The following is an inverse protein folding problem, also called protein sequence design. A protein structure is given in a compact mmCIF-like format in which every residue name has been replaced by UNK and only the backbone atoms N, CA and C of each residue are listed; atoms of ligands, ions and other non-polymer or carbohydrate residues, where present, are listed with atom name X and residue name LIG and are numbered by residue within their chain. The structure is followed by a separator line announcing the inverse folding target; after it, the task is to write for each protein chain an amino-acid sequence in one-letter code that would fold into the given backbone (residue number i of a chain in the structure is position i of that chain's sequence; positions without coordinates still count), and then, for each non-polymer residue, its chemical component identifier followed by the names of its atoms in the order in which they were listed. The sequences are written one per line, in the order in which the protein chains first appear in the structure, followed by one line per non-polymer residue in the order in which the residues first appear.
data_IF_790721209393
#
_entry.id   IF_790721209393
#
_cell.length_a   1.000
_cell.length_b   1.000
_cell.length_c   1.000
_cell.angle_alpha   90.00
_cell.angle_beta   90.00
_cell.angle_gamma   90.00
#
_symmetry.space_group_name_H-M   'P 1'
#
loop_
_entity.id
_entity.type
_entity.pdbx_description
1 polymer ?
#
# COMPACT_ATOMS: atom_id res chain seq x y z
N UNK A 1 -32.16 -10.50 -0.52
CA UNK A 1 -30.78 -9.47 -0.93
C UNK A 1 -30.09 -9.85 0.75
N UNK A 2 -28.75 -9.71 0.95
CA UNK A 2 -28.33 -9.25 2.33
C UNK A 2 -28.06 -7.56 2.46
N UNK A 3 -28.90 -7.59 3.51
CA UNK A 3 -29.04 -5.84 3.69
C UNK A 3 -27.37 -5.43 4.37
N UNK A 4 -26.59 -5.03 2.70
CA UNK A 4 -25.37 -4.23 3.13
C UNK A 4 -25.38 -2.54 3.45
N UNK A 5 -23.84 -2.84 5.03
CA UNK A 5 -23.87 -1.43 5.09
C UNK A 5 -22.91 -0.55 3.99
N UNK A 6 -22.82 0.88 4.12
CA UNK A 6 -21.88 1.58 3.73
C UNK A 6 -20.98 1.83 4.65
N UNK A 7 -19.75 1.63 3.79
CA UNK A 7 -18.19 1.56 4.47
C UNK A 7 -17.73 2.92 3.97
N UNK A 8 -17.20 3.56 4.70
CA UNK A 8 -16.86 5.10 4.69
C UNK A 8 -15.20 5.17 5.73
N UNK A 9 -14.47 6.24 5.02
CA UNK A 9 -12.75 6.48 5.30
C UNK A 9 -13.33 7.41 6.53
N UNK A 10 -13.28 7.17 7.45
CA UNK A 10 -12.89 8.78 8.71
C UNK A 10 -11.76 8.61 9.04
N UNK A 11 -10.58 7.88 9.10
CA UNK A 11 -9.38 8.67 9.73
C UNK A 11 -8.32 7.82 8.44
N UNK A 12 -6.86 8.62 8.76
CA UNK A 12 -5.59 8.28 7.73
C UNK A 12 -5.04 8.54 8.88
N UNK A 13 -3.92 7.68 8.33
CA UNK A 13 -2.69 7.29 9.02
C UNK A 13 -1.29 7.04 7.87
N UNK A 14 -0.11 7.44 7.86
CA UNK A 14 0.77 7.00 7.19
C UNK A 14 1.67 7.64 7.18
N UNK A 15 3.17 6.80 6.99
CA UNK A 15 4.22 7.23 6.86
C UNK A 15 5.54 7.20 5.87
N UNK A 16 5.65 8.29 5.64
CA UNK A 16 6.87 7.36 3.75
C UNK A 16 7.67 8.64 4.25
N UNK A 17 9.06 8.67 2.88
CA UNK A 17 10.22 9.05 2.77
C UNK A 17 9.86 10.07 2.62
N UNK A 18 8.70 11.17 2.36
CA UNK A 18 8.29 12.41 2.01
C UNK A 18 7.37 12.98 3.59
N UNK A 19 7.42 12.17 4.27
CA UNK A 19 6.87 12.08 5.61
C UNK A 19 5.43 11.86 6.20
N UNK A 20 4.38 12.77 6.68
CA UNK A 20 3.71 11.69 7.54
C UNK A 20 1.92 12.16 7.31
N UNK A 21 1.97 13.52 6.39
CA UNK A 21 0.77 14.23 5.56
C UNK A 21 0.74 14.52 4.42
N UNK A 22 -0.44 14.91 3.79
CA UNK A 22 -0.72 14.91 2.51
C UNK A 22 0.30 16.06 2.00
N UNK A 23 -0.08 17.48 2.97
CA UNK A 23 0.23 18.41 2.23
C UNK A 23 2.13 18.33 2.20
N UNK A 24 3.16 17.25 2.93
CA UNK A 24 3.98 17.38 2.54
C UNK A 24 4.82 16.36 1.31
N UNK A 25 3.76 15.56 1.09
CA UNK A 25 3.57 14.67 0.11
C UNK A 25 3.26 14.95 -1.33
N UNK A 26 2.14 15.97 -1.15
CA UNK A 26 1.65 16.75 -2.24
C UNK A 26 2.52 17.71 -2.68
N UNK A 27 3.29 18.33 -1.74
CA UNK A 27 4.31 19.06 -2.26
C UNK A 27 5.38 18.45 -3.08
N UNK A 28 6.23 17.39 -2.47
CA UNK A 28 6.81 16.54 -3.26
C UNK A 28 6.73 15.88 -4.79
N UNK A 29 5.42 15.74 -4.86
CA UNK A 29 4.56 15.04 -5.86
C UNK A 29 4.79 16.44 -6.94
N UNK A 30 4.31 17.31 -6.25
CA UNK A 30 4.22 18.65 -7.16
C UNK A 30 6.00 19.58 -7.65
N UNK A 31 6.58 18.88 -7.25
CA UNK A 31 7.64 19.34 -7.53
C UNK A 31 8.25 18.25 -8.26
N UNK A 32 7.72 17.26 -8.79
CA UNK A 32 8.32 15.32 -9.78
C UNK A 32 9.64 15.39 -8.35
N UNK A 33 10.00 15.45 -7.55
CA UNK A 33 10.57 14.64 -6.99
C UNK A 33 10.49 13.33 -6.12
N UNK A 34 11.65 12.14 -6.60
CA UNK A 34 11.23 11.08 -6.30
C UNK A 34 12.22 11.02 -5.10
N UNK A 35 12.21 9.92 -3.76
CA UNK A 35 12.70 9.79 -2.92
C UNK A 35 13.80 8.92 -3.22
N UNK A 36 14.42 8.10 -3.96
CA UNK A 36 15.25 7.08 -4.04
C UNK A 36 16.44 7.59 -4.07
N UNK A 37 17.22 7.09 -3.38
CA UNK A 37 18.83 7.34 -3.22
C UNK A 37 19.89 6.11 -3.50
N UNK A 38 21.20 6.30 -3.86
CA UNK A 38 22.26 5.38 -3.52
C UNK A 38 22.17 4.48 -2.64
N UNK A 39 22.55 3.48 -2.42
CA UNK A 39 22.68 2.65 -0.88
C UNK A 39 23.53 2.36 -0.31
N UNK A 40 24.64 2.06 -1.33
CA UNK A 40 26.37 1.38 -1.07
C UNK A 40 26.43 0.52 -0.35
N UNK A 41 25.83 -0.30 -0.76
CA UNK A 41 25.31 -2.17 -0.32
C UNK A 41 26.95 -2.17 -0.50
N UNK A 42 27.05 -2.12 -1.69
CA UNK A 42 28.43 -2.96 -2.48
C UNK A 42 29.04 -3.68 -1.53
N UNK A 43 30.00 -3.17 -0.18
CA UNK A 43 31.08 -3.43 0.38
C UNK A 43 30.43 -4.98 1.15
N UNK A 44 29.12 -4.73 1.31
CA UNK A 44 28.06 -6.22 2.29
C UNK A 44 27.76 -6.60 1.44
N UNK A 45 27.45 -6.73 0.64
CA UNK A 45 26.70 -7.65 -0.53
C UNK A 45 27.60 -7.36 -1.66
N UNK A 46 28.08 -7.80 -2.45
CA UNK A 46 29.35 -7.85 -3.12
C UNK A 46 28.05 -8.23 -4.89
N UNK A 47 27.36 -8.87 -4.12
CA UNK A 47 26.28 -9.56 -5.53
C UNK A 47 25.12 -9.07 -5.96
N UNK A 48 25.00 -7.98 -5.28
CA UNK A 48 23.38 -7.36 -5.54
C UNK A 48 24.01 -5.81 -6.16
N UNK A 49 23.91 -5.81 -7.21
CA UNK A 49 24.36 -5.37 -8.80
C UNK A 49 23.05 -3.67 -8.53
N UNK A 50 21.81 -3.85 -7.49
CA UNK A 50 20.77 -2.60 -7.73
C UNK A 50 21.31 -2.37 -6.63
N UNK A 51 21.77 -0.86 -6.12
CA UNK A 51 21.99 -0.11 -5.27
C UNK A 51 20.73 0.88 -5.01
N UNK A 52 20.15 0.50 -5.13
CA UNK A 52 18.50 1.86 -4.90
C UNK A 52 17.92 1.47 -3.96
N UNK A 53 17.08 2.71 -3.42
CA UNK A 53 16.21 2.41 -2.08
C UNK A 53 15.59 3.89 -1.63
N UNK A 54 14.20 3.58 -1.53
CA UNK A 54 13.47 4.65 -0.82
C UNK A 54 12.80 4.66 0.75
N UNK A 55 14.27 4.67 1.57
CA UNK A 55 13.98 4.41 2.75
C UNK A 55 13.51 5.40 3.69
N UNK A 56 12.90 5.28 4.23
CA UNK A 56 12.32 6.14 5.54
C UNK A 56 13.64 6.93 6.50
N UNK A 57 14.51 8.44 6.11
CA UNK A 57 15.04 7.88 6.95
C UNK A 57 14.82 8.43 8.53
N UNK A 58 15.85 8.43 9.39
CA UNK A 58 15.70 9.32 11.28
C UNK A 58 14.62 8.77 11.66
N UNK A 59 13.68 7.62 11.15
CA UNK A 59 12.68 6.74 11.90
C UNK A 59 13.21 6.66 12.77
N UNK A 60 12.37 6.94 14.10
CA UNK A 60 12.32 5.95 15.73
C UNK A 60 11.19 5.88 16.03
N UNK A 61 10.44 5.31 16.95
CA UNK A 61 9.34 4.96 17.36
C UNK A 61 8.87 6.35 18.51
N UNK A 62 7.74 6.70 18.84
CA UNK A 62 7.55 7.59 19.40
C UNK A 62 8.00 7.71 20.98
N UNK A 63 8.45 9.07 21.28
CA UNK A 63 9.30 9.08 22.69
C UNK A 63 8.01 8.61 23.49
N UNK A 64 7.09 8.38 23.80
CA UNK A 64 5.76 7.98 24.63
C UNK A 64 5.58 6.63 24.48
N UNK A 65 6.18 5.97 23.73
CA UNK A 65 6.29 4.66 23.54
C UNK A 65 6.57 4.30 24.88
N UNK A 66 6.22 3.05 25.57
CA UNK A 66 7.31 2.21 26.69
C UNK A 66 8.11 0.91 26.23
N UNK A 67 9.03 0.85 26.59
CA UNK A 67 9.92 -0.53 26.59
C UNK A 67 8.95 -1.56 26.43
N UNK A 68 8.34 -1.84 27.16
CA UNK A 68 7.15 -3.02 27.28
C UNK A 68 6.32 -2.92 25.81
N UNK A 69 5.61 -1.72 25.56
CA UNK A 69 5.15 -1.70 24.20
C UNK A 69 6.33 -2.26 22.89
N UNK A 70 7.10 -1.33 22.63
CA UNK A 70 8.34 -1.95 21.84
C UNK A 70 8.68 -3.25 21.97
N UNK A 71 8.83 -4.32 22.60
CA UNK A 71 9.45 -5.47 23.02
C UNK A 71 9.19 -6.74 21.70
N UNK A 72 7.72 -6.69 21.95
CA UNK A 72 7.35 -7.22 20.54
C UNK A 72 7.37 -6.65 18.93
N UNK A 73 8.14 -5.52 18.93
CA UNK A 73 7.84 -4.48 17.60
C UNK A 73 9.01 -5.03 17.04
N UNK A 74 9.26 -4.99 15.78
CA UNK A 74 10.59 -5.20 14.61
C UNK A 74 10.01 -3.51 13.99
N UNK A 75 10.82 -3.29 13.16
CA UNK A 75 10.91 -1.64 12.06
C UNK A 75 9.51 -1.46 11.76
N UNK A 76 9.30 -2.98 10.95
CA UNK A 76 8.02 -2.80 10.41
C UNK A 76 6.34 -2.48 11.08
N UNK A 77 6.50 -3.13 12.40
CA UNK A 77 5.22 -2.86 13.31
C UNK A 77 5.70 -1.90 13.89
N UNK A 78 6.51 -1.21 13.86
CA UNK A 78 6.54 0.47 14.39
C UNK A 78 6.13 1.41 13.72
N UNK A 79 6.74 1.12 12.35
CA UNK A 79 5.85 2.15 11.51
C UNK A 79 4.35 1.98 11.32
N UNK A 80 3.84 0.19 11.12
CA UNK A 80 2.56 -0.07 11.31
C UNK A 80 1.25 0.74 12.67
N UNK A 81 1.92 0.29 13.52
CA UNK A 81 1.55 1.16 14.94
C UNK A 81 1.68 2.53 15.30
N UNK A 82 2.89 2.82 14.36
CA UNK A 82 2.42 4.51 14.46
C UNK A 82 1.53 5.12 13.53
N UNK A 83 1.37 4.44 12.13
CA UNK A 83 0.78 5.21 10.85
C UNK A 83 -0.92 4.71 11.62
N UNK A 84 -0.82 3.47 12.83
CA UNK A 84 -2.46 3.18 13.26
C UNK A 84 -2.55 4.33 14.29
N UNK A 85 -1.55 4.57 14.69
CA UNK A 85 -2.26 5.94 16.22
C UNK A 85 -2.43 7.07 15.39
N UNK A 86 -1.50 7.47 14.22
CA UNK A 86 -2.54 8.43 13.29
C UNK A 86 -3.69 8.60 13.04
N UNK A 87 -3.99 7.69 12.30
CA UNK A 87 -5.46 6.95 11.72
C UNK A 87 -6.14 6.94 13.21
N UNK A 88 -6.14 6.80 14.31
CA UNK A 88 -7.16 6.60 15.06
C UNK A 88 -6.93 8.20 15.95
N UNK A 89 -5.99 9.17 15.89
CA UNK A 89 -6.32 10.74 16.22
C UNK A 89 -6.43 11.38 14.90
N UNK A 90 -6.57 10.87 13.74
CA UNK A 90 -7.81 11.92 12.64
C UNK A 90 -8.87 11.59 12.73
N UNK A 91 -9.32 10.25 13.12
CA UNK A 91 -10.52 9.60 13.48
C UNK A 91 -11.87 10.76 14.66
N UNK A 92 -10.65 10.83 15.89
CA UNK A 92 -10.98 11.03 16.93
C UNK A 92 -11.21 10.08 17.46
N UNK A 93 -10.68 8.66 17.66
CA UNK A 93 -11.06 7.59 18.07
C UNK A 93 -9.77 7.01 19.12
N UNK A 94 -8.76 7.65 19.06
CA UNK A 94 -7.63 7.51 19.79
C UNK A 94 -7.88 8.12 21.25
N UNK A 95 -8.42 6.72 22.33
CA UNK A 95 -8.41 6.43 24.09
C UNK A 95 -10.04 6.36 24.16
N UNK A 96 -10.52 6.78 23.01
CA UNK A 96 -12.40 6.00 23.25
C UNK A 96 -12.36 4.37 23.32
N UNK A 97 -13.41 4.75 24.37
CA UNK A 97 -13.80 3.10 25.03
C UNK A 97 -14.50 2.13 23.72
N UNK A 98 -14.83 2.86 22.76
CA UNK A 98 -15.73 2.18 21.87
C UNK A 98 -14.19 1.30 20.78
N UNK A 99 -13.13 1.67 20.95
CA UNK A 99 -12.34 0.58 20.23
C UNK A 99 -11.94 -0.60 20.90
N UNK A 100 -12.63 -0.56 21.84
CA UNK A 100 -11.63 -1.83 22.96
C UNK A 100 -12.74 -2.48 23.53
N UNK A 101 -14.23 -2.22 23.47
CA UNK A 101 -14.76 -3.21 23.70
C UNK A 101 -15.82 -4.31 22.47
N UNK A 102 -14.96 -4.36 21.48
CA UNK A 102 -15.09 -5.78 20.32
C UNK A 102 -15.61 -5.15 19.07
N UNK A 103 -16.25 -3.82 18.77
CA UNK A 103 -16.32 -3.42 18.02
C UNK A 103 -15.42 -3.00 16.70
N UNK A 104 -14.28 -2.73 17.40
CA UNK A 104 -13.14 -2.50 16.72
C UNK A 104 -11.94 -3.82 16.02
N UNK A 105 -11.64 -4.06 15.27
CA UNK A 105 -10.84 -4.72 14.59
C UNK A 105 -9.77 -4.37 13.72
N UNK A 106 -8.52 -5.31 13.52
CA UNK A 106 -7.44 -5.01 12.42
C UNK A 106 -7.71 -5.57 11.39
N UNK A 107 -7.22 -5.57 10.11
CA UNK A 107 -6.96 -5.87 8.78
C UNK A 107 -5.84 -5.23 8.12
N UNK A 108 -4.31 -5.96 8.87
CA UNK A 108 -3.49 -5.33 8.20
C UNK A 108 -1.99 -6.40 7.77
N UNK A 109 -1.19 -6.16 6.96
CA UNK A 109 0.02 -6.84 6.64
C UNK A 109 1.11 -6.43 6.05
N UNK A 110 2.13 -7.20 6.03
CA UNK A 110 3.54 -6.96 5.75
C UNK A 110 4.18 -8.25 4.39
N UNK A 111 4.57 -8.01 3.60
CA UNK A 111 4.91 -8.93 2.38
C UNK A 111 5.92 -9.83 3.53
N UNK A 112 6.84 -9.36 4.28
CA UNK A 112 8.12 -9.58 4.96
C UNK A 112 8.04 -10.39 6.35
N UNK A 113 7.30 -9.23 7.06
CA UNK A 113 7.54 -9.09 8.36
C UNK A 113 8.78 -8.30 8.66
N UNK A 114 9.74 -8.68 10.13
CA UNK A 114 10.56 -8.06 10.19
C UNK A 114 11.89 -8.55 9.65
N UNK A 115 12.40 -8.32 9.17
CA UNK A 115 13.49 -8.81 8.02
C UNK A 115 15.11 -9.33 8.83
N UNK A 116 15.36 -8.54 9.92
CA UNK A 116 16.34 -8.40 11.04
C UNK A 116 16.18 -9.92 12.23
N UNK A 117 14.75 -9.78 12.19
CA UNK A 117 14.62 -10.90 13.18
C UNK A 117 14.34 -12.46 12.38
N UNK A 118 14.23 -12.59 10.85
CA UNK A 118 14.23 -13.39 9.98
C UNK A 118 15.91 -14.06 10.31
N UNK A 119 16.89 -12.86 9.96
CA UNK A 119 18.46 -12.75 9.72
C UNK A 119 18.83 -13.90 11.52
N UNK A 120 18.12 -12.88 12.22
CA UNK A 120 18.42 -13.71 13.78
C UNK A 120 18.02 -15.36 13.68
N UNK A 121 17.02 -15.92 13.48
CA UNK A 121 16.57 -17.10 12.37
C UNK A 121 17.61 -17.85 11.93
N UNK A 122 17.71 -16.92 10.85
CA UNK A 122 18.79 -17.52 9.48
C UNK A 122 20.01 -18.53 10.44
N UNK A 123 20.85 -17.15 11.46
CA UNK A 123 21.68 -17.43 12.40
C UNK A 123 21.87 -18.83 13.22
N UNK A 124 20.52 -18.73 13.76
CA UNK A 124 20.22 -19.85 14.35
C UNK A 124 20.26 -21.21 13.82
N UNK A 125 19.74 -21.24 12.65
CA UNK A 125 19.09 -22.53 11.84
C UNK A 125 20.68 -23.06 11.21
N UNK A 126 21.34 -22.06 10.77
CA UNK A 126 22.57 -21.94 9.77
C UNK A 126 23.87 -22.46 10.84
N UNK A 127 23.83 -21.93 12.48
CA UNK A 127 24.96 -22.20 13.11
C UNK A 127 25.04 -22.77 14.20
N UNK A 128 23.92 -23.34 14.46
CA UNK A 128 22.77 -23.91 16.38
C UNK A 128 23.23 -22.90 17.05
N UNK A 129 23.52 -21.88 17.14
CA UNK A 129 23.59 -20.82 17.88
C UNK A 129 22.74 -19.70 18.25
N UNK A 130 22.05 -19.31 19.33
CA UNK A 130 20.45 -18.77 19.52
C UNK A 130 21.60 -17.15 20.49
N UNK A 131 22.39 -16.43 19.55
CA UNK A 131 22.94 -15.37 20.52
C UNK A 131 21.77 -14.23 20.74
N UNK A 132 21.26 -14.07 19.36
CA UNK A 132 19.77 -13.22 19.42
C UNK A 132 18.54 -13.23 19.11
N UNK A 133 18.56 -15.04 18.92
CA UNK A 133 17.13 -15.56 19.17
C UNK A 133 16.36 -15.37 20.31
N UNK A 134 15.48 -15.85 20.82
CA UNK A 134 14.58 -15.32 21.80
C UNK A 134 12.45 -15.54 20.94
N UNK A 135 11.76 -15.33 22.09
CA UNK A 135 10.52 -16.03 21.95
C UNK A 135 9.84 -14.65 21.27
N UNK A 136 10.47 -13.57 21.89
CA UNK A 136 9.94 -12.29 20.54
C UNK A 136 10.49 -12.11 19.55
N UNK A 137 11.64 -12.45 19.29
CA UNK A 137 12.38 -12.47 18.11
C UNK A 137 11.35 -13.32 16.87
N UNK A 138 11.14 -14.60 17.36
CA UNK A 138 10.44 -15.50 16.79
C UNK A 138 8.65 -14.39 16.15
N UNK A 139 7.97 -14.25 17.34
CA UNK A 139 6.87 -13.24 16.96
C UNK A 139 6.80 -12.12 15.89
N UNK A 140 7.98 -11.30 16.21
CA UNK A 140 8.70 -10.07 15.49
C UNK A 140 8.70 -10.52 13.89
N UNK A 141 9.63 -12.13 13.28
CA UNK A 141 9.99 -12.18 11.62
C UNK A 141 8.55 -12.36 11.39
N UNK A 142 7.67 -13.13 12.00
CA UNK A 142 5.95 -13.62 11.26
C UNK A 142 5.46 -11.99 10.88
N UNK A 143 4.78 -12.01 9.45
CA UNK A 143 4.34 -11.18 8.48
C UNK A 143 3.01 -11.08 9.57
N UNK A 144 2.23 -11.65 10.25
CA UNK A 144 1.21 -11.28 10.96
C UNK A 144 1.74 -10.32 12.15
N UNK A 145 2.50 -10.25 12.58
CA UNK A 145 3.21 -9.29 13.51
C UNK A 145 2.47 -8.18 13.49
N UNK A 146 2.20 -7.04 12.24
CA UNK A 146 1.60 -6.00 12.19
C UNK A 146 0.43 -5.79 12.58
N UNK A 147 -0.54 -6.67 12.20
CA UNK A 147 -2.07 -6.63 12.75
C UNK A 147 -1.84 -6.79 14.50
N UNK A 148 -1.33 -8.53 14.85
CA UNK A 148 -0.93 -8.50 15.88
C UNK A 148 -0.64 -7.54 17.14
N UNK A 149 0.30 -6.45 16.89
CA UNK A 149 0.90 -5.65 17.48
C UNK A 149 0.05 -4.43 17.71
N UNK A 150 -0.72 -3.49 15.93
CA UNK A 150 -1.87 -2.84 16.45
C UNK A 150 -3.00 -3.48 17.15
N UNK A 151 -3.42 -4.38 17.61
CA UNK A 151 -4.50 -5.06 18.18
C UNK A 151 -3.84 -4.77 19.71
N UNK A 152 -2.93 -5.12 20.10
CA UNK A 152 -2.66 -5.41 21.10
C UNK A 152 -2.16 -4.12 22.03
N UNK A 153 -1.68 -3.09 20.79
CA UNK A 153 -0.79 -2.13 21.43
C UNK A 153 -2.22 -1.02 21.81
N UNK A 154 -3.21 -0.85 20.86
CA UNK A 154 -4.83 -0.16 21.15
C UNK A 154 -5.56 -0.97 21.65
N UNK A 155 -5.33 -2.37 22.29
CA UNK A 155 -6.24 -3.07 23.03
C UNK A 155 -7.46 -3.64 22.43
N UNK A 156 -7.83 -3.37 21.46
CA UNK A 156 -8.29 -3.89 20.44
C UNK A 156 -9.05 -5.25 20.04
N UNK A 157 -10.13 -5.59 20.52
CA UNK A 157 -10.97 -6.75 21.13
C UNK A 157 -11.83 -7.50 19.80
N UNK A 158 -11.78 -7.23 18.71
CA UNK A 158 -12.47 -7.47 17.34
C UNK A 158 -11.57 -8.04 16.77
N UNK A 159 -12.15 -8.54 15.54
CA UNK A 159 -11.32 -9.55 14.55
C UNK A 159 -9.79 -9.39 14.46
N UNK A 160 -8.84 -10.18 14.25
CA UNK A 160 -7.59 -9.88 13.95
C UNK A 160 -7.62 -10.62 12.30
N UNK A 161 -7.20 -9.79 10.96
CA UNK A 161 -6.98 -9.88 9.83
C UNK A 161 -5.62 -10.17 9.45
N UNK A 162 -4.40 -11.08 9.30
CA UNK A 162 -3.22 -10.55 8.83
C UNK A 162 -3.36 -10.93 7.47
N UNK A 163 -2.98 -9.89 6.10
CA UNK A 163 -3.22 -9.73 5.09
C UNK A 163 -1.76 -9.74 4.37
N UNK A 164 -0.86 -10.99 4.71
CA UNK A 164 0.18 -11.26 4.30
C UNK A 164 0.18 -11.73 2.45
N UNK A 165 0.19 -10.63 1.43
CA UNK A 165 0.42 -11.19 0.01
C UNK A 165 1.02 -10.33 -0.52
N UNK A 166 2.31 -10.44 -0.37
CA UNK A 166 2.73 -9.43 -1.19
C UNK A 166 2.76 -8.11 -1.35
N UNK A 167 2.67 -7.62 -2.54
CA UNK A 167 2.68 -6.05 -2.98
C UNK A 167 0.97 -5.74 -2.65
N UNK A 168 0.00 -6.46 -2.62
CA UNK A 168 -1.62 -6.30 -1.92
C UNK A 168 -1.56 -6.68 -1.01
N UNK A 169 -0.84 -6.85 -0.10
CA UNK A 169 -0.86 -6.95 1.82
C UNK A 169 -2.22 -5.77 1.82
N UNK A 170 -1.20 -4.67 1.75
CA UNK A 170 -2.40 -3.34 2.30
C UNK A 170 -3.58 -2.91 1.62
N UNK A 171 -3.64 -3.29 0.62
CA UNK A 171 -4.84 -3.06 -0.59
C UNK A 171 -6.16 -4.32 -0.08
N UNK A 172 -5.33 -5.57 0.01
CA UNK A 172 -6.59 -6.91 0.78
C UNK A 172 -6.67 -6.41 2.22
N UNK A 173 -6.08 -5.93 2.88
CA UNK A 173 -6.48 -5.52 4.58
C UNK A 173 -7.23 -4.70 4.33
N UNK A 174 -7.47 -3.50 3.62
CA UNK A 174 -8.51 -2.65 3.39
C UNK A 174 -9.66 -3.54 2.61
N UNK A 175 -9.39 -4.46 1.61
CA UNK A 175 -10.81 -5.17 1.39
C UNK A 175 -11.66 -5.66 1.87
N UNK A 176 -10.82 -6.61 3.10
CA UNK A 176 -11.36 -7.47 3.89
C UNK A 176 -12.29 -7.09 5.10
N UNK A 177 -11.12 -5.36 5.58
CA UNK A 177 -11.96 -4.74 6.21
C UNK A 177 -13.30 -4.07 5.95
N UNK A 178 -13.69 -3.79 4.59
CA UNK A 178 -14.71 -3.62 3.86
C UNK A 178 -15.81 -4.56 4.22
N UNK A 179 -15.37 -5.82 3.40
CA UNK A 179 -16.28 -6.82 3.33
C UNK A 179 -16.69 -6.75 5.45
N UNK A 180 -16.00 -7.15 6.06
CA UNK A 180 -16.22 -7.29 7.52
C UNK A 180 -17.33 -6.58 7.73
N UNK A 181 -16.97 -4.96 7.29
CA UNK A 181 -17.88 -3.99 8.06
C UNK A 181 -19.24 -4.06 6.96
N UNK A 182 -18.87 -4.16 5.67
CA UNK A 182 -20.51 -4.32 4.57
C UNK A 182 -21.25 -5.40 5.20
N UNK A 183 -20.74 -5.97 5.30
CA UNK A 183 -21.52 -7.46 5.82
C UNK A 183 -22.09 -8.01 7.05
N UNK A 184 -21.73 -6.53 8.24
CA UNK A 184 -22.09 -6.52 9.48
C UNK A 184 -21.37 -7.27 10.71
N UNK A 185 -20.01 -7.76 10.22
CA UNK A 185 -19.55 -8.83 11.49
C UNK A 185 -18.92 -7.64 12.41
N UNK A 186 -18.42 -6.80 12.05
CA UNK A 186 -17.74 -5.26 12.55
C UNK A 186 -17.92 -4.27 12.37
N UNK A 187 -18.05 -3.16 13.68
CA UNK A 187 -18.83 -2.07 13.17
C UNK A 187 -17.63 -0.97 12.36
N UNK A 188 -16.07 -1.09 12.68
CA UNK A 188 -14.40 -0.53 12.51
C UNK A 188 -13.28 -1.60 12.65
N UNK A 189 -12.81 -0.85 11.68
CA UNK A 189 -11.41 -1.75 11.12
C UNK A 189 -10.38 -0.75 11.32
N UNK A 190 -9.12 -0.95 11.88
CA UNK A 190 -8.16 -0.51 11.22
C UNK A 190 -7.56 -1.30 9.70
N UNK A 191 -7.50 -0.91 8.99
CA UNK A 191 -6.86 -1.59 7.69
C UNK A 191 -5.51 -0.92 6.96
N UNK A 192 -4.84 -1.62 6.16
CA UNK A 192 -3.79 -1.27 5.78
C UNK A 192 -2.64 -2.28 5.67
N UNK A 193 -1.56 -1.74 5.44
CA UNK A 193 -0.13 -2.44 5.55
C UNK A 193 0.83 -1.49 5.56
N UNK A 194 2.00 -2.70 5.86
CA UNK A 194 3.76 -1.98 6.02
C UNK A 194 4.43 -2.67 5.69
N UNK A 195 5.66 -2.14 5.49
CA UNK A 195 6.63 -2.85 5.23
C UNK A 195 8.33 -2.03 5.14
N UNK A 196 9.07 -2.77 6.07
CA UNK A 196 10.41 -2.07 6.61
C UNK A 196 10.97 -2.18 4.95
N UNK A 197 12.35 -1.62 5.23
CA UNK A 197 13.73 -1.66 4.25
C UNK A 197 14.56 -2.37 4.21
N UNK A 198 14.70 -3.22 3.14
CA UNK A 198 16.06 -4.01 3.72
C UNK A 198 16.57 -4.42 2.43
N UNK A 199 17.98 -4.46 2.39
CA UNK A 199 18.83 -5.20 0.94
C UNK A 199 18.37 -6.74 0.12
N UNK A 200 17.78 -7.48 1.22
CA UNK A 200 17.10 -8.45 1.12
C UNK A 200 15.80 -8.36 0.17
N UNK A 201 15.22 -7.63 0.17
CA UNK A 201 13.89 -7.67 -0.61
C UNK A 201 14.43 -6.86 -2.06
N UNK A 202 15.78 -5.70 -2.19
CA UNK A 202 15.95 -5.21 -3.10
C UNK A 202 16.57 -6.59 -3.87
N UNK A 203 17.45 -7.54 -3.25
CA UNK A 203 18.23 -8.94 -4.12
C UNK A 203 17.30 -9.83 -4.90
N UNK A 204 16.00 -9.79 -4.28
CA UNK A 204 15.13 -10.71 -4.85
C UNK A 204 14.26 -10.17 -6.24
N UNK A 205 14.46 -9.31 -6.75
CA UNK A 205 13.78 -8.52 -7.29
C UNK A 205 14.69 -8.33 -8.60
N UNK A 206 16.45 -7.52 -8.08
CA UNK A 206 17.59 -7.99 -8.93
C UNK A 206 18.07 -9.25 -9.59
N UNK A 207 17.93 -10.40 -8.55
CA UNK A 207 18.36 -12.04 -9.21
C UNK A 207 17.25 -12.55 -10.27
N UNK A 208 16.21 -11.49 -10.38
CA UNK A 208 15.09 -11.83 -10.98
C UNK A 208 15.38 -10.44 -12.61
N UNK A 209 16.18 -9.95 -12.02
CA UNK A 209 16.54 -8.27 -13.33
C UNK A 209 15.34 -7.87 -13.10
N UNK A 210 14.55 -7.78 -12.31
CA UNK A 210 13.60 -6.18 -12.12
C UNK A 210 13.87 -5.66 -11.63
N UNK A 211 14.56 -5.49 -10.59
CA UNK A 211 15.40 -4.36 -10.10
C UNK A 211 16.37 -3.22 -10.73
N UNK A 212 15.84 -1.90 -10.74
CA UNK A 212 16.63 -0.99 -11.69
C UNK A 212 18.00 -0.89 -11.04
N UNK A 213 19.40 -1.03 -11.97
CA UNK A 213 20.36 -0.85 -11.64
C UNK A 213 20.88 0.60 -12.48
N UNK A 214 20.12 1.68 -12.42
CA UNK A 214 20.60 3.01 -13.06
C UNK A 214 21.02 3.76 -11.71
N UNK A 215 22.64 2.98 -10.69
CA UNK A 215 22.49 3.53 -9.72
C UNK A 215 23.23 4.93 -9.53
N UNK A 216 23.78 5.55 -10.60
CA UNK A 216 24.03 6.80 -10.78
C UNK A 216 23.39 7.48 -11.41
N UNK A 217 21.87 7.96 -11.19
CA UNK A 217 20.91 8.34 -11.86
C UNK A 217 19.33 8.37 -11.13
N UNK A 218 19.56 8.05 -9.39
CA UNK A 218 18.53 7.65 -8.83
C UNK A 218 17.20 8.51 -9.45
N UNK A 219 17.38 9.70 -9.44
CA UNK A 219 16.40 10.78 -9.81
C UNK A 219 15.91 10.68 -11.27
N UNK A 220 16.25 9.71 -11.88
CA UNK A 220 15.38 9.08 -12.82
C UNK A 220 14.57 7.90 -12.91
N UNK A 221 14.88 7.02 -11.65
CA UNK A 221 14.19 5.90 -11.82
C UNK A 221 13.49 5.86 -10.51
N UNK A 222 12.37 5.09 -9.75
CA UNK A 222 11.41 4.10 -11.14
C UNK A 222 10.70 4.66 -12.32
N UNK A 223 10.17 3.96 -13.88
CA UNK A 223 9.94 5.39 -14.72
C UNK A 223 8.59 3.93 -15.32
N UNK A 224 7.70 3.70 -14.40
CA UNK A 224 6.64 2.81 -14.90
C UNK A 224 6.10 3.25 -16.41
N UNK A 225 5.88 2.39 -17.13
CA UNK A 225 5.00 2.98 -18.29
C UNK A 225 5.80 3.09 -19.45
N UNK A 226 7.32 3.76 -18.84
CA UNK A 226 8.07 4.41 -20.33
C UNK A 226 9.21 3.27 -20.38
N UNK A 227 9.66 3.37 -22.06
CA UNK A 227 10.27 2.52 -22.70
C UNK A 227 11.69 2.35 -22.59
N UNK A 228 12.20 3.04 -21.87
CA UNK A 228 13.55 3.31 -20.99
C UNK A 228 13.76 2.20 -19.70
N UNK A 229 12.53 1.65 -19.34
CA UNK A 229 12.52 1.47 -18.28
C UNK A 229 13.02 -0.05 -17.49
N UNK A 230 13.93 0.08 -16.78
CA UNK A 230 14.98 -1.41 -16.52
C UNK A 230 14.55 -1.83 -15.49
N UNK A 231 13.45 -1.95 -14.30
CA UNK A 231 12.62 -2.48 -13.23
C UNK A 231 12.44 -1.48 -12.20
N UNK A 232 11.85 -1.52 -10.87
CA UNK A 232 11.61 -1.54 -9.63
C UNK A 232 12.45 -0.83 -8.85
N UNK A 233 12.62 -0.15 -7.64
CA UNK A 233 13.11 0.48 -6.51
C UNK A 233 12.52 0.19 -5.50
N UNK A 234 12.83 -0.26 -4.62
CA UNK A 234 12.12 -0.93 -3.39
C UNK A 234 11.96 0.27 -2.46
N UNK A 235 11.14 0.73 -2.00
CA UNK A 235 10.50 1.62 -0.79
C UNK A 235 9.91 1.10 0.69
N UNK A 236 10.07 2.22 1.43
CA UNK A 236 9.61 1.99 2.66
C UNK A 236 8.24 3.02 2.90
N UNK A 237 7.29 1.89 4.09
CA UNK A 237 6.35 3.00 4.41
C UNK A 237 5.61 2.13 5.09
N UNK A 238 4.10 2.68 5.88
CA UNK A 238 3.03 2.23 6.53
C UNK A 238 1.77 2.82 5.82
N UNK A 239 0.73 2.26 5.33
CA UNK A 239 -0.70 3.32 5.95
C UNK A 239 -1.63 2.30 6.23
N UNK A 240 -2.59 3.36 7.31
CA UNK A 240 -3.25 2.48 7.70
C UNK A 240 -4.45 3.86 7.87
N UNK A 241 -5.55 3.02 7.35
CA UNK A 241 -7.30 3.80 7.76
C UNK A 241 -8.20 3.36 8.61
N UNK A 242 -8.86 4.27 9.27
CA UNK A 242 -10.06 3.47 10.06
C UNK A 242 -10.71 3.48 9.04
N UNK A 243 -11.41 2.27 9.17
CA UNK A 243 -12.73 2.19 8.08
C UNK A 243 -14.16 1.88 9.31
N UNK A 244 -14.99 2.65 8.74
CA UNK A 244 -16.02 2.59 9.99
C UNK A 244 -17.69 2.27 8.97
N UNK A 245 -18.60 2.16 9.77
CA UNK A 245 -20.04 1.62 8.92
C UNK A 245 -20.57 3.36 9.10
N UNK A 246 -21.22 3.29 7.75
CA UNK A 246 -21.62 4.95 7.68
C UNK A 246 -22.31 5.63 8.60
N UNK A 247 -23.49 4.70 9.05
CA UNK A 247 -24.38 5.28 10.26
C UNK A 247 -24.17 5.45 11.64
N UNK A 248 -23.02 4.43 12.06
CA UNK A 248 -21.86 4.55 13.32
C UNK A 248 -21.13 5.83 13.22
N UNK A 249 -20.49 5.95 11.98
CA UNK A 249 -19.52 7.52 11.69
C UNK A 249 -20.53 8.56 11.78
N UNK A 250 -21.79 8.87 11.22
CA UNK A 250 -22.80 10.01 11.49
C UNK A 250 -23.06 10.02 13.01
N UNK A 251 -23.48 9.08 13.86
CA UNK A 251 -24.03 9.45 15.17
C UNK A 251 -22.59 9.93 15.97
N UNK A 252 -21.46 9.91 15.84
CA UNK A 252 -20.68 10.10 16.54
C UNK A 252 -19.92 11.89 15.50
N UNK A 253 -20.50 12.37 14.82
CA UNK A 253 -19.85 13.70 13.97
C UNK A 253 -18.80 13.08 13.26
N UNK A 254 -18.39 11.78 12.67
CA UNK A 254 -17.24 11.48 11.90
C UNK A 254 -16.89 12.45 11.06
N UNK A 255 -15.62 12.86 10.29
CA UNK A 255 -15.23 13.40 9.66
C UNK A 255 -14.69 12.08 9.10
N UNK A 256 -15.39 12.28 7.22
CA UNK A 256 -15.56 10.89 6.24
C UNK A 256 -14.33 11.63 5.33
N UNK A 257 -14.15 10.64 4.61
CA UNK A 257 -12.87 11.45 3.42
C UNK A 257 -13.48 10.98 1.84
N UNK A 258 -13.99 9.65 2.17
CA UNK A 258 -13.97 8.71 0.98
C UNK A 258 -15.41 7.90 1.24
N UNK A 259 -16.44 7.55 0.74
CA UNK A 259 -16.93 5.99 0.88
C UNK A 259 -16.23 4.83 -0.38
N UNK A 260 -15.76 3.94 0.59
CA UNK A 260 -15.34 2.56 -0.44
C UNK A 260 -16.45 1.52 -0.43
N UNK A 261 -16.38 1.72 -1.78
CA UNK A 261 -18.08 1.65 -2.35
C UNK A 261 -17.59 0.14 -3.35
N UNK A 262 -16.78 -0.10 -3.73
CA UNK A 262 -16.29 -1.46 -4.50
C UNK A 262 -14.93 -2.25 -3.93
N UNK A 263 -14.77 -3.67 -3.98
CA UNK A 263 -13.39 -4.16 -4.12
C UNK A 263 -13.88 -5.32 -4.70
N UNK A 264 -12.48 -5.55 -5.59
CA UNK A 264 -12.34 -6.93 -6.17
C UNK A 264 -11.19 -7.34 -5.92
N UNK A 265 -11.12 -8.96 -5.82
CA UNK A 265 -9.98 -9.47 -5.16
C UNK A 265 -10.17 -10.89 -6.38
N UNK A 266 -8.91 -11.37 -6.96
CA UNK A 266 -8.87 -12.62 -7.52
C UNK A 266 -7.17 -13.12 -7.33
N UNK A 267 -6.96 -14.46 -8.21
CA UNK A 267 -5.28 -15.21 -8.13
C UNK A 267 -5.55 -15.18 -9.78
N UNK A 268 -4.21 -15.02 -10.32
CA UNK A 268 -3.76 -16.01 -12.22
C UNK A 268 -3.82 -17.12 -12.00
N UNK A 269 -3.50 -17.73 -11.41
CA UNK A 269 -3.89 -19.43 -10.72
C UNK A 269 -2.71 -20.16 -11.75
N UNK A 270 -1.52 -19.42 -11.76
CA UNK A 270 -0.80 -19.73 -12.99
C UNK A 270 1.23 -20.28 -12.39
N UNK A 271 1.78 -18.28 -12.58
CA UNK A 271 3.21 -18.13 -12.13
C UNK A 271 3.15 -17.15 -11.47
N UNK A 272 4.20 -17.48 -10.26
CA UNK A 272 4.20 -17.01 -9.35
C UNK A 272 4.86 -15.36 -9.76
N UNK A 273 5.37 -15.46 -10.91
CA UNK A 273 5.78 -13.96 -11.25
C UNK A 273 5.73 -13.50 -12.61
N UNK A 274 5.11 -13.89 -13.01
CA UNK A 274 4.08 -13.52 -14.43
C UNK A 274 2.97 -13.13 -14.80
N UNK A 275 2.96 -11.71 -14.67
CA UNK A 275 1.45 -11.41 -14.41
C UNK A 275 0.06 -11.64 -15.45
N UNK A 276 -0.89 -11.48 -15.28
CA UNK A 276 -1.56 -12.53 -16.36
C UNK A 276 -2.82 -10.89 -16.39
N UNK A 277 -3.03 -10.39 -17.80
CA UNK A 277 -3.54 -9.33 -18.44
C UNK A 277 -5.61 -9.58 -17.71
N UNK A 278 -5.78 -11.07 -18.07
CA UNK A 278 -7.26 -10.95 -18.15
C UNK A 278 -7.51 -11.36 -16.69
N UNK A 279 -6.98 -11.58 -15.91
CA UNK A 279 -7.08 -11.92 -14.26
C UNK A 279 -7.10 -10.48 -13.64
N UNK A 280 -6.45 -9.82 -14.05
CA UNK A 280 -6.18 -8.04 -14.05
C UNK A 280 -7.45 -7.48 -14.30
N UNK A 281 -7.64 -7.77 -15.44
CA UNK A 281 -9.08 -7.32 -16.37
C UNK A 281 -10.40 -7.72 -14.91
N UNK A 282 -10.15 -8.95 -15.09
CA UNK A 282 -11.41 -9.35 -14.68
C UNK A 282 -11.28 -9.21 -12.76
N UNK A 283 -10.28 -8.58 -12.09
CA UNK A 283 -10.04 -8.61 -10.88
C UNK A 283 -11.15 -6.59 -10.67
N UNK A 284 -10.89 -5.77 -11.64
CA UNK A 284 -11.15 -3.94 -12.06
C UNK A 284 -12.47 -4.50 -12.18
N UNK A 285 -13.15 -5.76 -12.89
CA UNK A 285 -14.26 -5.41 -13.34
C UNK A 285 -15.33 -6.36 -12.24
N UNK A 286 -14.61 -7.02 -10.99
CA UNK A 286 -15.08 -7.53 -10.01
C UNK A 286 -15.56 -6.00 -9.22
N UNK A 287 -14.46 -5.36 -8.90
CA UNK A 287 -14.90 -3.79 -7.97
C UNK A 287 -15.59 -3.50 -8.67
N UNK A 288 -15.90 -2.95 -9.79
CA UNK A 288 -16.97 -2.18 -10.08
C UNK A 288 -18.08 -3.26 -10.18
N UNK A 289 -18.36 -4.20 -9.70
CA UNK A 289 -19.62 -4.90 -10.06
C UNK A 289 -19.82 -5.04 -8.59
N UNK A 290 -18.95 -4.97 -7.65
CA UNK A 290 -19.14 -4.26 -6.38
C UNK A 290 -19.65 -3.42 -6.30
N UNK A 291 -19.20 -2.16 -6.97
CA UNK A 291 -19.61 -0.60 -6.32
C UNK A 291 -21.01 -0.58 -7.17
N UNK A 292 -21.16 -1.35 -8.04
CA UNK A 292 -23.08 -1.19 -8.95
C UNK A 292 -22.68 -0.07 -9.73
N UNK A 293 -20.90 0.23 -10.01
CA UNK A 293 -21.39 1.09 -11.24
C UNK A 293 -20.34 0.75 -12.83
N UNK A 294 -20.80 1.64 -13.45
CA UNK A 294 -19.90 1.19 -14.83
C UNK A 294 -18.88 1.60 -15.38
N UNK A 295 -17.69 1.57 -16.09
CA UNK A 295 -16.59 2.18 -16.45
C UNK A 295 -16.23 3.48 -16.42
N UNK A 296 -17.57 4.12 -17.24
CA UNK A 296 -17.51 5.75 -17.02
C UNK A 296 -17.51 6.33 -16.55
N UNK A 297 -18.08 5.76 -14.93
CA UNK A 297 -18.08 6.96 -14.10
C UNK A 297 -16.81 7.14 -13.20
N UNK A 298 -15.73 6.30 -13.37
CA UNK A 298 -14.22 6.68 -13.44
C UNK A 298 -13.57 7.48 -13.57
N UNK A 299 -13.41 8.54 -13.27
CA UNK A 299 -12.34 9.42 -13.96
C UNK A 299 -10.85 9.28 -13.78
N UNK A 300 -10.22 8.45 -12.61
CA UNK A 300 -9.19 8.32 -12.35
C UNK A 300 -8.49 6.91 -12.19
N UNK A 301 -7.74 6.46 -12.65
CA UNK A 301 -6.62 4.72 -12.11
C UNK A 301 -5.54 4.68 -11.19
N UNK A 302 -5.46 4.71 -10.13
CA UNK A 302 -4.14 4.95 -9.71
C UNK A 302 -3.37 3.68 -9.73
N UNK A 303 -2.63 3.39 -10.37
CA UNK A 303 -1.66 2.29 -11.27
C UNK A 303 -0.83 1.08 -10.74
N UNK A 304 -0.88 -0.07 -10.14
CA UNK A 304 0.04 -0.41 -9.77
C UNK A 304 1.24 -0.23 -10.46
N UNK A 305 1.50 -0.02 -12.01
CA UNK A 305 3.15 0.81 -12.28
C UNK A 305 4.27 0.41 -11.58
N UNK A 306 5.40 -1.22 -11.61
CA UNK A 306 6.27 -1.19 -10.64
C UNK A 306 7.69 -1.05 -11.92
N UNK A 307 6.71 -0.51 -12.98
CA UNK A 307 8.70 0.06 -14.12
C UNK A 307 9.49 -1.33 -14.32
N UNK A 308 8.30 -2.30 -13.80
CA UNK A 308 8.76 -4.07 -14.49
C UNK A 308 8.18 -4.26 -16.17
N UNK A 309 9.05 -4.72 -16.64
CA UNK A 309 8.25 -4.73 -18.38
C UNK A 309 7.05 -5.55 -18.52
N UNK A 310 7.27 -6.50 -17.58
CA UNK A 310 5.54 -7.54 -18.39
C UNK A 310 4.54 -6.74 -16.99
N UNK A 311 5.17 -6.27 -15.83
CA UNK A 311 3.89 -5.80 -15.24
C UNK A 311 3.10 -4.56 -15.26
N UNK A 312 3.96 -3.70 -16.38
CA UNK A 312 3.49 -2.49 -16.45
C UNK A 312 2.63 -2.64 -17.73
N UNK A 313 2.88 -3.90 -19.29
CA UNK A 313 2.57 -4.38 -20.15
C UNK A 313 0.88 -4.92 -19.59
N UNK A 314 0.73 -5.80 -19.09
CA UNK A 314 -0.07 -6.72 -18.37
C UNK A 314 -1.23 -5.80 -18.05
N UNK A 315 -0.82 -5.00 -16.80
CA UNK A 315 -1.49 -3.90 -16.39
C UNK A 315 -2.39 -2.76 -17.02
N UNK A 316 -1.51 -2.37 -18.11
CA UNK A 316 -2.35 -1.28 -18.81
C UNK A 316 -3.28 -1.80 -19.75
N UNK A 317 -2.47 -2.98 -20.40
CA UNK A 317 -3.59 -3.24 -21.68
C UNK A 317 -5.09 -4.05 -20.72
N UNK A 318 -4.71 -4.21 -19.52
CA UNK A 318 -6.00 -4.56 -18.59
C UNK A 318 -6.98 -3.50 -18.49
N UNK A 319 -5.95 -2.22 -17.79
CA UNK A 319 -6.88 -1.21 -17.60
C UNK A 319 -7.57 -0.82 -18.99
N UNK A 320 -6.94 -0.70 -20.23
CA UNK A 320 -7.58 -0.22 -21.28
C UNK A 320 -8.78 -0.71 -22.11
N UNK A 321 -9.11 -2.34 -21.62
CA UNK A 321 -9.78 -3.27 -21.59
C UNK A 321 -11.26 -2.76 -21.14
N UNK A 322 -10.98 -2.44 -19.69
CA UNK A 322 -12.08 -2.23 -19.21
C UNK A 322 -12.39 -0.50 -19.08
N UNK A 323 -11.49 0.45 -18.84
CA UNK A 323 -11.73 1.48 -18.93
C UNK A 323 -11.55 2.17 -20.51
N UNK A 324 -10.94 2.33 -21.22
CA UNK A 324 -10.53 2.71 -22.31
C UNK A 324 -9.27 3.64 -22.09
N UNK A 325 -9.66 4.43 -22.80
CA UNK A 325 -8.74 5.87 -22.57
C UNK A 325 -9.05 6.78 -21.25
N UNK A 326 -8.07 6.33 -20.20
CA UNK A 326 -8.81 6.87 -18.78
C UNK A 326 -7.63 7.49 -18.36
N UNK A 327 -7.76 8.47 -17.61
CA UNK A 327 -6.45 9.02 -16.63
C UNK A 327 -5.68 8.32 -15.65
N UNK A 328 -4.60 7.93 -15.93
CA UNK A 328 -4.13 6.97 -15.50
C UNK A 328 -1.92 7.10 -14.52
N UNK A 329 -1.73 7.38 -13.64
CA UNK A 329 -0.60 7.49 -13.02
C UNK A 329 0.12 6.45 -11.64
N UNK A 330 1.15 6.43 -11.90
CA UNK A 330 1.84 5.32 -10.80
C UNK A 330 2.46 6.03 -9.64
N UNK A 331 2.17 6.23 -8.28
CA UNK A 331 3.25 6.96 -7.63
C UNK A 331 4.15 6.73 -6.97
N UNK A 332 4.80 5.06 -7.68
CA UNK A 332 5.66 4.04 -7.65
C UNK A 332 7.00 5.05 -8.17
N UNK A 333 6.50 5.54 -9.08
CA UNK A 333 7.54 6.49 -9.78
C UNK A 333 8.31 7.42 -8.70
N UNK A 334 7.71 8.08 -7.31
CA UNK A 334 7.93 8.74 -6.65
C UNK A 334 8.62 8.66 -5.14
N UNK A 335 7.86 7.20 -4.67
CA UNK A 335 8.47 6.43 -3.40
C UNK A 335 8.91 5.00 -3.68
N UNK A 336 9.27 4.55 -5.11
CA UNK A 336 9.65 3.14 -5.20
C UNK A 336 8.33 2.41 -5.21
N UNK A 337 8.69 1.25 -4.98
CA UNK A 337 7.78 0.31 -4.74
C UNK A 337 7.62 -0.12 -3.18
N UNK A 338 7.12 0.22 -2.28
CA UNK A 338 6.85 -0.06 -0.99
C UNK A 338 6.24 -1.04 -0.69
N UNK A 339 6.44 -2.76 -1.20
CA UNK A 339 5.90 -3.62 -1.09
C UNK A 339 4.35 -3.68 -0.04
N UNK A 340 4.35 -4.56 0.66
CA UNK A 340 3.00 -4.51 1.85
C UNK A 340 2.19 -3.28 1.91
N UNK A 341 2.77 -2.22 1.83
CA UNK A 341 2.50 -1.06 2.60
C UNK A 341 1.76 -0.17 1.21
N UNK A 342 1.98 -0.67 -0.23
CA UNK A 342 1.94 0.33 -1.06
C UNK A 342 0.56 0.21 -1.91
N UNK A 343 -0.30 -0.88 -1.01
CA UNK A 343 -1.46 -0.75 -1.43
C UNK A 343 -2.39 0.79 -0.46
N UNK A 344 -2.13 0.22 0.57
CA UNK A 344 -2.60 1.59 1.48
C UNK A 344 -1.96 2.85 1.46
N UNK A 345 -1.09 2.85 0.97
CA UNK A 345 -0.25 4.25 0.52
C UNK A 345 -0.88 4.95 -0.58
N UNK A 346 -1.03 4.10 -1.58
CA UNK A 346 -1.47 4.69 -3.32
C UNK A 346 -3.03 4.75 -3.01
N UNK A 347 -3.72 4.14 -1.89
CA UNK A 347 -5.05 4.33 -1.63
C UNK A 347 -5.59 5.39 -0.90
N UNK A 348 -4.27 5.98 0.04
CA UNK A 348 -4.10 7.19 0.81
C UNK A 348 -4.68 8.49 -0.55
N UNK A 349 -3.03 8.46 -0.89
CA UNK A 349 -2.76 9.46 -2.35
C UNK A 349 -4.06 9.57 -2.89
N UNK A 350 -4.53 8.32 -3.98
CA UNK A 350 -5.22 8.26 -4.51
C UNK A 350 -6.76 9.04 -3.74
N UNK A 351 -7.22 9.50 -2.29
CA UNK A 351 -8.53 9.43 -2.10
C UNK A 351 -8.08 10.73 -1.72
N UNK A 352 -6.86 11.62 -1.67
CA UNK A 352 -6.69 12.73 -1.52
C UNK A 352 -6.59 13.57 -2.33
N UNK A 353 -5.67 13.26 -3.81
CA UNK A 353 -6.07 13.69 -4.84
C UNK A 353 -7.76 13.63 -5.83
N UNK A 354 -7.96 12.41 -5.48
CA UNK A 354 -9.64 12.83 -5.35
C UNK A 354 -10.13 14.14 -4.72
N UNK A 355 -9.79 14.29 -3.90
CA UNK A 355 -10.51 15.59 -2.90
C UNK A 355 -10.00 16.67 -3.23
N UNK A 356 -8.94 17.00 -3.65
CA UNK A 356 -8.26 18.11 -3.94
C UNK A 356 -8.47 18.31 -5.09
N UNK A 357 -8.61 18.14 -6.12
CA UNK A 357 -9.22 17.76 -7.70
C UNK A 357 -7.93 17.72 -8.48
N UNK A 358 -6.38 17.90 -8.14
CA UNK A 358 -5.48 17.45 -9.03
C UNK A 358 -5.13 16.23 -8.47
N UNK A 359 -4.41 15.48 -9.57
CA UNK A 359 -3.46 14.09 -9.59
C UNK A 359 -1.95 13.90 -10.15
N UNK A 360 -1.32 13.53 -9.43
CA UNK A 360 -0.08 13.66 -9.59
C UNK A 360 0.52 12.92 -11.10
N UNK A 361 1.69 13.23 -11.93
CA UNK A 361 2.06 12.45 -13.11
C UNK A 361 2.78 11.33 -11.97
N UNK A 362 2.85 10.62 -13.16
CA UNK A 362 3.64 9.55 -13.06
C UNK A 362 5.27 10.08 -13.62
N UNK A 363 6.09 10.31 -12.98
CA UNK A 363 7.17 11.14 -13.07
C UNK A 363 8.32 10.05 -13.82
N UNK A 364 9.46 10.61 -14.46
CA UNK A 364 10.19 9.68 -15.63
C UNK A 364 9.62 8.87 -16.36
N UNK A 365 8.19 9.78 -16.78
CA UNK A 365 7.59 8.90 -18.22
C UNK A 365 7.61 10.05 -18.97
N UNK A 366 8.91 9.65 -19.91
CA UNK A 366 9.14 10.49 -21.07
C UNK A 366 8.97 10.29 -22.44
N UNK A 367 9.03 8.73 -22.61
CA UNK A 367 8.74 7.92 -24.04
C UNK A 367 7.97 6.66 -23.43
N UNK A 368 6.50 6.79 -23.58
CA UNK A 368 5.65 5.70 -23.40
C UNK A 368 5.94 4.22 -24.33
N UNK A 369 5.95 3.31 -23.81
CA UNK A 369 6.21 1.98 -24.43
C UNK A 369 5.55 1.25 -24.81
N UNK A 370 5.47 1.17 -26.60
CA UNK A 370 3.92 1.42 -27.48
C UNK A 370 3.77 -0.17 -27.47
N UNK A 371 4.31 -1.02 -26.65
CA UNK A 371 3.57 -2.39 -25.88
C UNK A 371 2.53 -2.65 -24.60
N UNK A 372 2.64 -1.22 -23.73
CA UNK A 372 1.30 -0.97 -22.95
C UNK A 372 0.25 -0.44 -23.60
N UNK A 373 -0.83 -0.62 -22.89
CA UNK A 373 -2.04 -0.11 -22.85
C UNK A 373 -2.53 1.49 -23.57
N UNK A 374 -3.60 1.84 -24.46
CA UNK A 374 -3.83 2.94 -24.47
C UNK A 374 -4.56 4.01 -23.82
N UNK A 375 -3.96 4.24 -22.79
CA UNK A 375 -4.35 4.70 -21.81
C UNK A 375 -3.97 6.42 -21.94
N UNK A 376 -4.62 7.17 -21.14
CA UNK A 376 -4.32 8.19 -20.77
C UNK A 376 -3.03 8.72 -19.43
N UNK A 377 -2.15 8.79 -19.96
CA UNK A 377 -0.97 8.69 -18.96
C UNK A 377 -1.15 10.20 -18.87
N UNK A 378 -0.99 10.48 -16.96
CA UNK A 378 -0.89 11.83 -16.93
C UNK A 378 0.73 11.80 -16.69
N UNK A 379 1.34 12.93 -17.75
CA UNK A 379 2.93 13.21 -17.70
C UNK A 379 2.85 14.54 -16.95
N UNK A 380 4.15 14.60 -17.00
CA UNK A 380 4.89 16.12 -16.13
C UNK A 380 3.59 17.39 -15.88
N UNK A 381 3.88 18.41 -14.87
CA UNK A 381 3.04 19.05 -14.20
C UNK A 381 1.41 18.65 -13.80
N UNK A 382 0.97 17.51 -13.22
CA UNK A 382 0.16 16.94 -13.28
C UNK A 382 -0.96 16.85 -14.43
N UNK A 383 -2.70 16.86 -13.34
CA UNK A 383 -3.24 17.13 -14.10
C UNK A 383 -4.75 17.14 -13.12
N UNK A 384 -5.73 18.38 -13.40
CA UNK A 384 -7.07 19.13 -12.37
C UNK A 384 -7.76 17.67 -12.98
N UNK A 385 -8.84 16.66 -12.25
CA UNK A 385 -9.77 16.29 -12.70
C UNK A 385 -10.95 16.62 -11.55
N UNK A 386 -11.73 16.74 -12.16
CA UNK A 386 -12.90 16.86 -11.36
C UNK A 386 -13.86 14.99 -11.49
N UNK A 387 -13.70 14.17 -10.26
CA UNK A 387 -14.58 13.38 -10.56
C UNK A 387 -14.78 12.71 -9.42
N UNK A 388 -16.16 11.62 -9.23
CA UNK A 388 -16.71 11.04 -8.01
C UNK A 388 -16.42 9.91 -7.64
N UNK A 389 -15.34 9.12 -8.37
CA UNK A 389 -15.27 7.81 -8.75
C UNK A 389 -13.85 7.75 -8.59
N UNK A 390 -12.91 6.71 -8.42
CA UNK A 390 -11.56 6.47 -8.87
C UNK A 390 -11.33 4.97 -8.08
N UNK A 391 -10.24 4.41 -8.54
CA UNK A 391 -9.53 3.12 -8.56
C UNK A 391 -8.45 3.27 -8.13
N UNK A 392 -7.97 2.09 -7.28
CA UNK A 392 -6.55 1.61 -6.62
C UNK A 392 -6.21 -0.01 -6.82
N UNK A 393 -5.44 0.17 -7.56
CA UNK A 393 -4.89 -1.04 -8.26
C UNK A 393 -3.88 -1.95 -7.92
N UNK A 394 -3.65 -3.15 -7.35
CA UNK A 394 -2.38 -3.75 -6.68
C UNK A 394 -2.47 -5.27 -7.34
N UNK A 395 -1.13 -5.05 -8.13
CA UNK A 395 -0.79 -6.58 -8.23
C UNK A 395 0.25 -7.44 -8.01
N UNK A 396 0.19 -8.52 -7.07
CA UNK A 396 1.03 -9.00 -6.87
C UNK A 396 2.19 -10.04 -7.03
N UNK A 397 3.07 -10.41 -6.93
CA UNK A 397 3.90 -11.73 -6.67
C UNK A 397 3.05 -12.82 -6.15
N UNK A 398 2.51 -14.09 -6.92
CA UNK A 398 1.86 -15.19 -6.37
C UNK A 398 0.56 -14.77 -7.06
N UNK A 399 0.32 -13.68 -8.09
CA UNK A 399 -1.07 -13.80 -8.94
C UNK A 399 -1.78 -13.36 -8.09
N UNK A 400 -1.62 -12.31 -6.82
CA UNK A 400 -2.65 -11.89 -6.03
C UNK A 400 -3.55 -10.28 -6.69
N UNK A 401 -4.27 -10.39 -7.10
CA UNK A 401 -4.96 -9.04 -7.68
C UNK A 401 -5.64 -8.47 -6.76
N UNK A 402 -5.72 -7.20 -6.46
CA UNK A 402 -6.72 -6.38 -5.81
C UNK A 402 -7.05 -5.19 -6.30
N UNK A 403 -8.47 -4.49 -6.66
CA UNK A 403 -9.09 -3.32 -7.05
C UNK A 403 -9.89 -2.77 -6.19
N UNK A 404 -9.95 -1.52 -5.67
CA UNK A 404 -10.79 -0.74 -4.83
C UNK A 404 -10.95 0.55 -5.39
N UNK A 405 -12.27 0.60 -5.07
CA UNK A 405 -13.35 1.85 -6.08
C UNK A 405 -13.61 2.58 -4.41
N UNK A 406 -13.31 3.80 -4.45
CA UNK A 406 -13.64 5.14 -3.69
C UNK A 406 -14.47 5.86 -4.36
N UNK A 407 -15.76 6.14 -3.85
CA UNK A 407 -15.91 7.29 -3.92
C UNK A 407 -16.46 8.60 -3.29
N UNK A 408 -15.98 9.92 -3.80
CA UNK A 408 -16.13 10.95 -3.47
C UNK A 408 -17.16 11.23 -2.09
N UNK A 409 -16.73 11.66 -0.80
CA UNK A 409 -17.72 11.81 0.42
C UNK A 409 -18.58 13.51 -0.23
N UNK A 410 -19.34 13.49 -0.20
CA UNK A 410 -20.94 14.73 -0.48
C UNK A 410 -21.30 14.59 1.00
N UNK A 411 -21.03 15.81 1.92
CA UNK A 411 -22.02 16.25 3.41
C UNK A 411 -23.46 16.34 2.60
N UNK A 412 -24.54 16.12 3.08
CA UNK A 412 -25.54 16.08 2.44
C UNK A 412 -26.07 16.90 3.31
#
# INVERSE_FOLDING_TARGET
MLNTRKVVVTGIGGITAFGRDWQSIQAAFKAEKNAVKYMDWRERFPELEAQLGAPIEGYTPPEHWTRKQLRSMGRVSHLCVDAAEQALTDAGLLGDESITDGRMGVACGSSVGSTKDIGDMGELLNTGTSRNFNANTYVRMMPHTTAANIGIFFGLKGRIIPTSSACSSGSQGIGYAYEAIKYGMIDMMLAGGGEEFCPSEVYVFDSLYAASRRNGEPELTPRPYDNGRDGLVIGEGAGIFVLEELEHAKRRGAKIYAELVGYGANSDGSHVTQPQKETMQKCMELALQDAGITPDKVGYISGHGTATEKGDIAETLATEAVFGFIPMSSQKSYLGHTLGACGALEAWFTIEMMNSGWFAPTVNLNDIDPRCGKVDYILSGGREIETDYVVSNNFAFGGVNTSLVFKRWQAY
#
